data_IF_220022689906
#
_entry.id   IF_220022689906
#
_cell.length_a   1.000
_cell.length_b   1.000
_cell.length_c   1.000
_cell.angle_alpha   90.00
_cell.angle_beta   90.00
_cell.angle_gamma   90.00
#
_symmetry.space_group_name_H-M   'P 1'
#
loop_
_entity.id
_entity.type
_entity.pdbx_description
1 polymer ?
#
# COMPACT_ATOMS: atom_id res chain seq x y z
N UNK A 1 19.00 -8.68 -5.52
CA UNK A 1 17.63 -9.84 -5.53
C UNK A 1 17.52 -11.07 -6.33
N UNK A 2 17.22 -11.50 -5.51
CA UNK A 2 17.14 -13.06 -6.67
C UNK A 2 16.23 -12.90 -7.31
N UNK A 3 16.01 -13.46 -8.42
CA UNK A 3 14.82 -13.18 -9.95
C UNK A 3 13.81 -14.18 -9.17
N UNK A 4 12.84 -13.70 -8.97
CA UNK A 4 11.03 -14.17 -8.76
C UNK A 4 10.68 -15.05 -9.49
N UNK A 5 11.33 -16.60 -9.92
CA UNK A 5 10.08 -17.53 -10.67
C UNK A 5 9.19 -17.71 -10.15
N UNK A 6 8.65 -18.63 -10.97
CA UNK A 6 7.37 -19.67 -10.49
C UNK A 6 8.27 -21.11 -9.58
N UNK A 7 8.98 -21.35 -9.75
CA UNK A 7 9.69 -22.41 -8.78
C UNK A 7 10.14 -21.51 -7.84
N UNK A 8 10.82 -20.98 -7.93
CA UNK A 8 11.41 -20.10 -6.36
C UNK A 8 10.08 -19.76 -5.70
N UNK A 9 8.96 -19.05 -5.95
CA UNK A 9 7.66 -18.67 -5.06
C UNK A 9 7.24 -20.14 -4.85
N UNK A 10 7.28 -21.07 -5.50
CA UNK A 10 6.62 -22.25 -4.84
C UNK A 10 7.39 -23.03 -4.33
N UNK A 11 8.71 -23.01 -4.19
CA UNK A 11 9.96 -23.47 -3.08
C UNK A 11 9.08 -23.03 -1.86
N UNK A 12 9.31 -21.05 -1.93
CA UNK A 12 8.89 -20.40 -1.07
C UNK A 12 7.43 -20.52 -0.18
N UNK A 13 6.48 -20.71 -1.11
CA UNK A 13 4.94 -21.18 -0.48
C UNK A 13 4.97 -22.76 -0.03
N UNK A 14 5.60 -23.62 -0.50
CA UNK A 14 5.80 -24.77 0.22
C UNK A 14 6.74 -24.93 1.23
N UNK A 15 7.65 -24.14 1.51
CA UNK A 15 8.17 -23.88 2.82
C UNK A 15 7.27 -23.45 3.80
N UNK A 16 6.38 -22.64 3.54
CA UNK A 16 5.35 -21.62 4.26
C UNK A 16 4.30 -22.65 4.77
N UNK A 17 3.93 -23.80 3.85
CA UNK A 17 2.84 -24.27 3.93
C UNK A 17 1.50 -24.12 3.23
N UNK A 18 1.59 -23.13 2.25
CA UNK A 18 0.46 -22.03 1.95
C UNK A 18 0.47 -22.53 0.41
N UNK A 19 1.25 -23.49 -0.59
CA UNK A 19 1.09 -23.12 -1.88
C UNK A 19 -0.72 -24.20 -2.06
N UNK A 20 -0.72 -24.79 -1.34
CA UNK A 20 -2.19 -25.30 -1.48
C UNK A 20 -3.14 -24.48 -1.75
N UNK A 21 -3.15 -23.60 -0.81
CA UNK A 21 -3.96 -22.32 -0.45
C UNK A 21 -4.25 -21.59 -1.87
N UNK A 22 -2.95 -21.40 -1.98
CA UNK A 22 -2.49 -20.69 -3.47
C UNK A 22 -2.97 -20.92 -4.94
N UNK A 23 -3.34 -22.70 -4.58
CA UNK A 23 -3.82 -22.94 -5.90
C UNK A 23 -2.84 -24.27 -6.40
N UNK A 24 -1.74 -24.41 -5.84
CA UNK A 24 -1.03 -25.35 -6.84
C UNK A 24 -0.06 -24.49 -7.33
N UNK A 25 1.05 -25.53 -7.80
CA UNK A 25 2.43 -25.20 -8.60
C UNK A 25 1.96 -24.31 -9.71
N UNK A 26 0.82 -25.83 -10.48
CA UNK A 26 -0.19 -25.22 -11.56
C UNK A 26 -0.46 -24.21 -11.96
N UNK A 27 -1.14 -23.69 -10.67
CA UNK A 27 -1.64 -22.40 -11.18
C UNK A 27 -0.66 -21.18 -10.95
N UNK A 28 0.71 -21.08 -10.68
CA UNK A 28 1.38 -20.19 -10.68
C UNK A 28 2.36 -19.91 -12.17
N UNK A 29 2.26 -21.17 -12.90
CA UNK A 29 2.71 -21.25 -14.25
C UNK A 29 1.58 -20.68 -15.04
N UNK A 30 0.15 -21.23 -15.02
CA UNK A 30 -1.07 -20.07 -15.15
C UNK A 30 -0.91 -18.95 -15.13
N UNK A 31 -0.79 -17.92 -13.91
CA UNK A 31 -0.51 -16.65 -13.56
C UNK A 31 0.50 -16.25 -14.83
N UNK A 32 1.49 -16.69 -14.61
CA UNK A 32 2.57 -16.12 -15.67
C UNK A 32 2.42 -16.28 -17.03
N UNK A 33 1.11 -16.80 -17.48
CA UNK A 33 0.51 -17.55 -18.75
C UNK A 33 -0.20 -16.41 -19.50
N UNK A 34 -0.91 -15.88 -18.29
CA UNK A 34 -1.99 -15.08 -18.15
C UNK A 34 -1.93 -13.66 -18.08
N UNK A 35 -0.36 -12.90 -18.23
CA UNK A 35 0.03 -11.90 -18.68
C UNK A 35 0.75 -11.57 -19.97
N UNK A 36 0.01 -11.06 -20.45
CA UNK A 36 0.42 -10.78 -21.92
C UNK A 36 1.97 -10.00 -22.33
N UNK A 37 2.22 -9.03 -21.39
CA UNK A 37 3.68 -8.37 -21.50
C UNK A 37 3.81 -7.65 -20.16
N UNK A 38 5.03 -7.99 -19.48
CA UNK A 38 5.49 -7.07 -17.98
C UNK A 38 5.29 -5.99 -17.88
N UNK A 39 5.91 -5.30 -19.31
CA UNK A 39 5.17 -4.02 -19.55
C UNK A 39 3.94 -3.14 -18.70
N UNK A 40 3.09 -3.47 -18.80
CA UNK A 40 1.44 -3.37 -18.20
C UNK A 40 1.68 -3.44 -16.28
N UNK A 41 2.63 -4.15 -15.86
CA UNK A 41 2.70 -4.80 -14.52
C UNK A 41 1.66 -3.28 -13.79
N UNK A 42 2.55 -2.19 -14.03
CA UNK A 42 2.92 -0.96 -12.86
C UNK A 42 0.43 -0.39 -13.35
N UNK A 43 -0.03 -0.71 -14.23
CA UNK A 43 -0.75 -0.36 -15.04
C UNK A 43 -1.97 -1.04 -13.85
N UNK A 44 -1.70 -2.70 -14.16
CA UNK A 44 -2.36 -3.45 -12.83
C UNK A 44 -2.35 -3.17 -11.90
N UNK A 45 -1.11 -3.45 -11.21
CA UNK A 45 -1.33 -2.58 -10.02
C UNK A 45 -1.90 -1.59 -9.42
N UNK A 46 -2.00 -0.45 -10.29
CA UNK A 46 -2.56 0.79 -10.08
C UNK A 46 -4.21 0.44 -10.03
N UNK A 47 -4.70 -0.51 -11.10
CA UNK A 47 -6.16 -0.30 -11.09
C UNK A 47 -6.63 -1.79 -9.91
N UNK A 48 -5.72 -2.31 -9.27
CA UNK A 48 -5.65 -3.41 -8.37
C UNK A 48 -5.71 -2.55 -6.90
N UNK A 49 -4.96 -1.48 -6.79
CA UNK A 49 -4.68 -0.83 -5.68
C UNK A 49 -5.71 0.19 -5.76
N UNK A 50 -6.67 0.75 -6.68
CA UNK A 50 -7.68 1.58 -7.03
C UNK A 50 -8.98 0.95 -6.23
N UNK A 51 -9.22 -0.58 -6.79
CA UNK A 51 -10.09 -1.22 -6.11
C UNK A 51 -9.48 -1.62 -4.73
N UNK A 52 -8.64 -1.92 -4.25
CA UNK A 52 -8.41 -2.62 -2.83
C UNK A 52 -9.14 -1.03 -1.96
N UNK A 53 -8.66 0.31 -2.06
CA UNK A 53 -9.33 1.57 -1.39
C UNK A 53 -10.93 1.57 -1.58
N UNK A 54 -11.02 1.52 -2.82
CA UNK A 54 -12.86 1.21 -2.79
C UNK A 54 -13.50 0.18 -1.41
N UNK A 55 -13.14 -1.01 -1.77
CA UNK A 55 -13.34 -1.89 -0.59
C UNK A 55 -12.77 -1.48 0.88
N UNK A 56 -11.36 -1.47 0.94
CA UNK A 56 -11.39 -0.25 2.35
C UNK A 56 -12.39 0.71 2.90
N UNK A 57 -12.59 1.98 2.42
CA UNK A 57 -13.64 2.55 1.95
C UNK A 57 -15.21 1.98 2.44
N UNK A 58 -15.37 1.40 1.58
CA UNK A 58 -16.84 0.31 2.29
C UNK A 58 -16.88 -0.55 3.23
N UNK A 59 -15.95 -0.94 3.97
CA UNK A 59 -15.73 -1.76 5.07
C UNK A 59 -15.71 -0.78 6.68
N UNK A 60 -15.01 0.49 6.12
CA UNK A 60 -15.06 1.41 7.40
C UNK A 60 -16.50 1.82 7.24
N UNK A 61 -17.08 2.53 6.52
CA UNK A 61 -18.29 2.76 6.05
C UNK A 61 -19.29 2.55 6.71
N UNK A 62 -19.44 0.97 6.57
CA UNK A 62 -19.99 -0.42 7.52
C UNK A 62 -19.52 -0.52 8.50
N UNK A 63 -18.82 -0.06 9.37
CA UNK A 63 -18.35 0.17 10.47
C UNK A 63 -18.97 0.89 11.32
N UNK A 64 -18.54 2.40 10.69
CA UNK A 64 -19.26 3.35 11.49
C UNK A 64 -21.19 3.37 11.12
N UNK A 65 -21.94 2.70 9.91
CA UNK A 65 -23.24 2.30 10.41
C UNK A 65 -23.28 1.34 11.04
N UNK A 66 -22.88 0.12 11.42
CA UNK A 66 -23.13 -0.54 12.52
C UNK A 66 -23.11 0.03 13.69
N UNK A 67 -22.00 0.74 13.93
CA UNK A 67 -22.06 1.27 15.26
C UNK A 67 -23.11 2.34 15.65
N UNK A 68 -23.48 3.22 14.37
CA UNK A 68 -24.48 4.12 14.51
C UNK A 68 -25.96 3.55 15.08
N UNK A 69 -26.14 1.97 14.47
CA UNK A 69 -26.90 1.67 14.82
C UNK A 69 -27.30 0.77 16.15
N UNK A 70 -25.98 0.48 16.78
CA UNK A 70 -26.29 -0.08 17.70
C UNK A 70 -26.38 0.42 19.04
N UNK A 71 -26.99 1.78 18.83
CA UNK A 71 -27.21 2.69 20.11
C UNK A 71 -25.97 1.90 21.51
N UNK A 72 -24.96 1.93 21.19
CA UNK A 72 -23.97 1.68 21.97
C UNK A 72 -23.10 3.40 22.43
N UNK A 73 -22.90 3.68 23.14
CA UNK A 73 -22.10 4.52 23.77
C UNK A 73 -22.81 5.70 23.39
N UNK A 74 -22.16 6.58 23.89
CA UNK A 74 -22.32 8.33 23.65
C UNK A 74 -22.17 8.94 22.46
N UNK A 75 -22.84 10.11 22.05
CA UNK A 75 -22.25 10.92 21.21
C UNK A 75 -20.73 11.50 21.10
N UNK A 76 -20.22 11.45 22.28
CA UNK A 76 -18.47 11.73 22.46
C UNK A 76 -17.92 10.31 21.51
N UNK A 77 -18.75 8.87 22.01
CA UNK A 77 -17.88 7.57 21.27
C UNK A 77 -17.77 7.29 19.75
N UNK A 78 -19.57 7.52 19.26
CA UNK A 78 -19.99 8.28 17.84
C UNK A 78 -19.13 8.96 17.44
N UNK A 79 -18.65 10.06 17.62
CA UNK A 79 -18.13 10.98 16.90
C UNK A 79 -16.37 10.18 17.39
N UNK A 80 -15.30 9.94 18.01
CA UNK A 80 -14.37 9.38 18.12
C UNK A 80 -14.26 7.99 17.12
N UNK A 81 -15.54 7.37 16.91
CA UNK A 81 -15.30 6.32 15.18
C UNK A 81 -14.83 6.80 14.51
N UNK A 82 -15.98 7.73 13.90
CA UNK A 82 -16.45 8.20 12.67
C UNK A 82 -14.79 8.81 12.32
N UNK A 83 -14.34 9.65 13.29
CA UNK A 83 -12.90 10.38 13.20
C UNK A 83 -12.03 9.20 12.60
N UNK A 84 -12.06 8.29 13.39
CA UNK A 84 -10.54 6.89 13.38
C UNK A 84 -11.07 6.56 12.16
N UNK A 85 -11.94 5.69 11.54
CA UNK A 85 -12.55 5.74 10.42
C UNK A 85 -12.44 6.41 9.28
N UNK A 86 -12.42 7.66 9.02
CA UNK A 86 -12.77 8.39 7.85
C UNK A 86 -10.96 8.98 7.74
N UNK A 87 -10.36 8.81 9.24
CA UNK A 87 -8.88 9.41 9.32
C UNK A 87 -8.11 7.58 8.29
N UNK A 88 -8.48 6.69 8.68
CA UNK A 88 -7.94 5.55 7.80
C UNK A 88 -8.13 5.69 6.22
N UNK A 89 -10.27 6.01 6.16
CA UNK A 89 -10.01 6.01 4.40
C UNK A 89 -9.21 7.34 3.94
N UNK A 90 -9.39 8.39 4.45
CA UNK A 90 -8.38 9.69 4.02
C UNK A 90 -6.64 8.75 4.01
N UNK A 91 -6.33 8.68 4.70
CA UNK A 91 -5.03 8.13 4.71
C UNK A 91 -4.46 7.40 3.85
N UNK A 92 -5.40 6.68 3.20
CA UNK A 92 -5.48 5.60 2.07
C UNK A 92 -5.26 4.16 2.16
N UNK A 93 -5.27 2.87 0.99
CA UNK A 93 -4.93 1.77 1.59
C UNK A 93 -4.08 1.12 2.49
N UNK A 94 -4.70 0.81 3.50
CA UNK A 94 -3.26 0.24 5.15
C UNK A 94 -2.96 -1.04 4.15
N UNK A 95 -1.61 -0.81 4.89
CA UNK A 95 -0.70 -1.31 4.55
C UNK A 95 0.30 -1.34 3.13
N UNK A 96 -0.55 -0.16 2.58
CA UNK A 96 -0.07 0.29 0.84
C UNK A 96 1.09 1.47 1.38
N UNK A 97 2.26 1.08 1.67
CA UNK A 97 2.98 2.68 1.93
C UNK A 97 3.10 2.84 0.41
N UNK A 98 3.14 4.22 0.49
CA UNK A 98 4.16 4.84 -0.89
C UNK A 98 5.66 4.01 -1.28
N UNK A 99 6.41 3.75 -2.18
CA UNK A 99 7.19 3.17 -2.35
C UNK A 99 8.30 4.17 -2.23
N UNK A 100 9.19 4.06 -1.05
CA UNK A 100 10.08 4.83 -0.34
C UNK A 100 10.77 5.35 -1.84
N UNK A 101 10.97 6.88 -1.50
CA UNK A 101 12.14 7.01 -2.66
C UNK A 101 13.24 6.80 -3.21
N UNK A 102 13.49 6.80 -4.54
CA UNK A 102 14.37 6.08 -4.91
C UNK A 102 15.66 6.73 -4.36
N UNK A 103 16.74 6.33 -4.32
CA UNK A 103 18.29 6.88 -3.65
C UNK A 103 18.48 8.07 -4.56
N UNK A 104 18.34 7.92 -5.80
CA UNK A 104 18.25 9.05 -6.22
C UNK A 104 17.47 10.00 -6.37
N UNK A 105 16.33 9.89 -6.45
CA UNK A 105 15.31 11.18 -5.52
C UNK A 105 15.58 12.16 -4.29
N UNK A 106 16.08 11.11 -3.65
CA UNK A 106 16.85 11.94 -1.88
C UNK A 106 17.89 12.44 -2.44
N UNK A 107 19.04 11.85 -3.07
CA UNK A 107 20.30 12.41 -4.00
C UNK A 107 19.91 14.04 -4.71
N UNK A 108 18.69 13.98 -4.98
CA UNK A 108 18.66 15.23 -5.77
C UNK A 108 17.79 15.96 -5.23
N UNK A 109 16.99 15.61 -4.40
CA UNK A 109 16.28 17.11 -3.18
C UNK A 109 17.70 17.52 -2.15
N UNK A 110 18.81 16.51 -2.02
CA UNK A 110 19.80 16.81 -1.07
C UNK A 110 20.71 17.52 -1.54
N UNK A 111 21.06 17.50 -3.39
CA UNK A 111 21.63 18.67 -4.19
C UNK A 111 20.79 19.71 -4.06
N UNK A 112 19.93 19.50 -4.06
CA UNK A 112 18.50 21.07 -4.48
C UNK A 112 18.94 21.89 -3.38
N UNK A 113 18.85 21.14 -1.96
CA UNK A 113 18.63 21.84 -0.64
C UNK A 113 20.65 22.41 -0.40
N UNK A 114 21.68 21.77 -1.07
CA UNK A 114 22.90 22.39 -0.83
C UNK A 114 23.07 23.68 -1.78
N UNK A 115 22.29 23.64 -2.94
CA UNK A 115 22.48 24.14 -3.81
C UNK A 115 21.49 25.67 -3.42
N UNK A 116 20.31 25.46 -2.84
CA UNK A 116 19.56 26.58 -2.00
C UNK A 116 20.35 27.24 -0.58
N UNK A 117 21.18 26.18 -0.39
CA UNK A 117 22.20 26.68 0.99
C UNK A 117 23.24 28.00 0.45
N UNK A 118 23.60 27.28 -0.79
CA UNK A 118 24.40 27.86 -1.04
C UNK A 118 24.39 29.47 -2.17
N UNK A 119 22.96 29.24 -2.72
CA UNK A 119 22.70 30.56 -3.69
C UNK A 119 22.23 31.63 -2.59
N UNK A 120 21.64 31.34 -1.28
CA UNK A 120 21.87 32.69 -0.56
C UNK A 120 20.51 32.83 0.26
N UNK A 121 20.96 32.55 1.69
CA UNK A 121 21.11 33.54 3.31
C UNK A 121 21.30 32.40 4.55
N UNK A 122 22.45 33.20 5.37
CA UNK A 122 22.89 32.73 6.40
C UNK A 122 21.66 33.27 7.09
N UNK A 123 21.50 32.28 7.94
CA UNK A 123 20.77 32.33 9.16
C UNK A 123 21.52 31.59 10.27
N UNK A 124 22.95 31.54 11.19
CA UNK A 124 22.87 32.37 12.29
C UNK A 124 22.71 31.56 13.53
N UNK A 125 24.01 30.83 14.03
CA UNK A 125 23.97 29.93 15.12
C UNK A 125 25.25 31.10 15.70
N UNK A 126 24.71 32.14 16.60
CA UNK A 126 25.19 32.53 17.89
C UNK A 126 23.85 32.72 19.02
#
# INVERSE_FOLDING_TARGET
GEPVDPITVGAELTRRGELTKAGGASYLHTCVQTVPTVANGPRYAEIVRAKAYRRAAIESAQRILQYAYSEEGDEADVRGLVEQELTAIVAGTPGLATAPPSVGDLYLDYVAELEEVQNGRQTGIT
#
